data_IF_530317944057
#
_entry.id   IF_530317944057
#
_cell.length_a   1.000
_cell.length_b   1.000
_cell.length_c   1.000
_cell.angle_alpha   90.00
_cell.angle_beta   90.00
_cell.angle_gamma   90.00
#
_symmetry.space_group_name_H-M   'P 1'
#
loop_
_entity.id
_entity.type
_entity.pdbx_description
1 polymer ?
#
# COMPACT_ATOMS: atom_id res chain seq x y z
N UNK A 1 -13.16 -10.05 13.78
CA UNK A 1 -12.36 -11.02 12.04
C UNK A 1 -11.79 -10.51 11.36
N UNK A 2 -11.06 -10.76 10.77
CA UNK A 2 -9.84 -10.38 10.14
C UNK A 2 -10.08 -10.65 8.54
N UNK A 3 -10.36 -10.17 7.51
CA UNK A 3 -10.34 -10.05 6.35
C UNK A 3 -9.01 -9.72 5.15
N UNK A 4 -7.97 -10.89 5.23
CA UNK A 4 -6.65 -10.90 4.54
C UNK A 4 -6.82 -10.75 2.91
N UNK A 5 -5.82 -9.28 2.53
CA UNK A 5 -6.15 -9.38 1.23
C UNK A 5 -4.82 -8.93 0.32
N UNK A 6 -4.28 -8.71 -0.75
CA UNK A 6 -5.14 -9.56 -1.78
C UNK A 6 -4.64 -10.74 -2.25
N UNK A 7 -5.15 -11.69 -2.17
CA UNK A 7 -5.20 -13.01 -2.46
C UNK A 7 -4.93 -12.95 -3.80
N UNK A 8 -3.75 -14.09 -4.11
CA UNK A 8 -2.83 -14.93 -3.85
C UNK A 8 -1.56 -14.24 -3.56
N UNK A 9 -1.33 -12.47 -3.82
CA UNK A 9 -0.67 -11.38 -3.44
C UNK A 9 -1.14 -10.13 -4.78
N UNK A 10 -0.81 -9.26 -4.24
CA UNK A 10 -1.05 -8.06 -5.42
C UNK A 10 0.31 -7.37 -5.95
N UNK A 11 1.16 -7.82 -5.60
CA UNK A 11 3.22 -7.29 -5.81
C UNK A 11 3.03 -7.24 -7.31
N UNK A 12 3.05 -8.54 -8.15
CA UNK A 12 3.73 -8.75 -9.34
C UNK A 12 3.28 -7.61 -10.31
N UNK A 13 2.55 -7.08 -10.10
CA UNK A 13 1.63 -6.19 -11.53
C UNK A 13 3.02 -5.61 -12.53
N UNK A 14 2.89 -5.77 -13.78
CA UNK A 14 3.11 -5.60 -14.82
C UNK A 14 3.11 -3.64 -15.17
N UNK A 15 4.49 -3.52 -15.17
CA UNK A 15 5.12 -1.98 -15.17
C UNK A 15 4.80 -1.28 -13.95
N UNK A 16 4.36 -1.66 -13.03
CA UNK A 16 3.88 -1.27 -11.47
C UNK A 16 2.65 -0.58 -11.52
N UNK A 17 1.69 -0.85 -12.63
CA UNK A 17 0.18 0.32 -13.00
C UNK A 17 -0.36 -1.32 -12.30
N UNK A 18 -1.34 -0.17 -11.89
CA UNK A 18 -2.49 -0.86 -10.35
C UNK A 18 -3.90 -1.25 -11.55
N UNK A 19 -4.52 -3.17 -11.62
CA UNK A 19 -5.11 -3.37 -11.98
C UNK A 19 -7.02 -2.66 -11.60
N UNK A 20 -7.21 -1.88 -10.89
CA UNK A 20 -8.69 -0.99 -10.72
C UNK A 20 -8.36 -0.36 -11.60
N UNK A 21 -7.77 -0.27 -12.58
CA UNK A 21 -7.60 0.80 -14.20
C UNK A 21 -7.53 -0.13 -15.55
N UNK A 22 -8.35 -0.08 -16.62
CA UNK A 22 -8.26 -1.03 -18.14
C UNK A 22 -6.77 -0.61 -18.23
N UNK A 23 -6.42 0.51 -18.01
CA UNK A 23 -4.95 0.86 -18.60
C UNK A 23 -3.63 -0.69 -18.48
N UNK A 24 -4.03 -1.37 -17.56
CA UNK A 24 -3.10 -2.74 -17.32
C UNK A 24 -3.60 -3.35 -16.16
N UNK A 25 -4.21 -4.89 -16.68
CA UNK A 25 -4.73 -5.87 -16.03
C UNK A 25 -3.66 -7.11 -15.11
N UNK A 26 -2.56 -7.48 -15.90
CA UNK A 26 -1.91 -8.36 -15.85
C UNK A 26 -0.69 -8.30 -14.62
N UNK A 27 -1.05 -9.28 -13.61
CA UNK A 27 0.05 -9.74 -13.11
C UNK A 27 1.10 -10.45 -13.49
N UNK A 28 2.45 -10.37 -13.93
CA UNK A 28 3.14 -11.44 -14.45
C UNK A 28 4.76 -12.13 -13.50
N UNK A 29 4.74 -13.04 -13.63
CA UNK A 29 6.00 -13.72 -13.11
C UNK A 29 6.79 -13.80 -13.71
N UNK A 30 8.11 -12.74 -14.34
CA UNK A 30 9.24 -13.10 -14.90
C UNK A 30 10.11 -14.30 -14.09
N UNK A 31 10.60 -14.49 -12.84
CA UNK A 31 10.91 -14.73 -12.08
C UNK A 31 10.99 -16.08 -11.46
N UNK A 32 9.96 -16.46 -12.23
CA UNK A 32 8.86 -18.03 -12.26
C UNK A 32 9.24 -17.64 -10.38
N UNK A 33 8.66 -16.90 -9.75
CA UNK A 33 8.70 -16.69 -7.82
C UNK A 33 7.09 -16.43 -7.90
N UNK A 34 6.21 -17.26 -7.98
CA UNK A 34 4.37 -17.54 -7.65
C UNK A 34 4.62 -17.50 -6.02
N UNK A 35 5.12 -18.83 -5.86
CA UNK A 35 5.22 -19.04 -4.32
C UNK A 35 5.51 -18.34 -2.96
N UNK A 36 6.55 -17.42 -3.58
CA UNK A 36 6.89 -16.14 -2.39
C UNK A 36 5.91 -15.45 -2.22
N UNK A 37 4.53 -15.00 -3.24
CA UNK A 37 3.63 -14.26 -3.13
C UNK A 37 2.28 -14.86 -2.08
N UNK A 38 2.46 -16.46 -1.58
CA UNK A 38 1.29 -16.97 -0.92
C UNK A 38 2.49 -16.83 0.48
N UNK A 39 3.51 -16.59 0.84
CA UNK A 39 3.72 -17.04 2.09
C UNK A 39 3.17 -15.32 3.33
N UNK A 40 2.82 -14.75 3.28
CA UNK A 40 1.74 -13.60 4.12
C UNK A 40 0.34 -14.58 4.46
N UNK A 41 -0.17 -15.13 3.07
CA UNK A 41 -1.25 -15.37 3.11
C UNK A 41 -0.96 -17.14 4.11
N UNK A 42 0.23 -18.03 3.78
CA UNK A 42 0.42 -19.53 4.77
C UNK A 42 0.57 -18.88 6.03
N UNK A 43 0.96 -17.76 6.44
CA UNK A 43 0.95 -17.00 7.78
C UNK A 43 -0.47 -16.28 8.55
N UNK A 44 -1.22 -15.78 7.31
CA UNK A 44 -2.48 -15.06 7.85
C UNK A 44 -3.19 -16.85 7.90
N UNK A 45 -3.34 -17.60 7.15
CA UNK A 45 -4.10 -19.33 7.25
C UNK A 45 -3.44 -19.96 8.79
N UNK A 46 -2.39 -19.74 9.11
CA UNK A 46 -1.91 -20.32 10.76
C UNK A 46 -2.19 -18.87 11.97
N UNK A 47 -2.99 -18.21 11.40
CA UNK A 47 -3.84 -17.05 12.45
C UNK A 47 -4.54 -16.80 12.84
N UNK A 48 -5.82 -18.26 11.70
CA UNK A 48 -6.55 -18.62 11.38
C UNK A 48 -7.57 -16.99 11.08
N UNK A 49 -7.25 -16.66 10.05
CA UNK A 49 -8.10 -15.13 9.01
C UNK A 49 -9.33 -15.83 8.91
N UNK A 50 -9.96 -14.98 9.08
CA UNK A 50 -11.99 -15.41 9.35
C UNK A 50 -12.06 -14.81 7.40
N UNK A 51 -11.67 -14.36 7.02
CA UNK A 51 -11.93 -13.69 5.49
C UNK A 51 -10.83 -13.56 4.75
N UNK A 52 -10.98 -14.21 3.25
CA UNK A 52 -9.91 -13.87 1.88
C UNK A 52 -10.86 -12.89 1.23
N UNK A 53 -10.04 -11.89 0.58
CA UNK A 53 -10.28 -11.18 -0.71
C UNK A 53 -9.36 -11.35 -1.80
N UNK A 54 -9.61 -12.19 -2.86
CA UNK A 54 -8.59 -12.23 -4.13
C UNK A 54 -8.62 -10.59 -4.63
N UNK A 55 -7.32 -10.96 -5.35
CA UNK A 55 -7.04 -9.40 -5.81
C UNK A 55 -7.71 -9.06 -7.59
N UNK A 56 -7.17 -8.06 -7.87
CA UNK A 56 -8.67 -7.65 -9.01
C UNK A 56 -6.86 -8.45 -10.52
N UNK A 57 -6.00 -8.48 -10.20
CA UNK A 57 -5.20 -8.73 -11.79
C UNK A 57 -5.56 -10.56 -11.54
N UNK A 58 -4.74 -10.31 -13.30
CA UNK A 58 -4.76 -11.55 -14.04
C UNK A 58 -3.60 -12.32 -13.67
N UNK A 59 -3.67 -13.22 -12.99
CA UNK A 59 -1.87 -13.88 -12.96
C UNK A 59 -1.89 -15.13 -14.31
N UNK A 60 -1.05 -13.61 -14.98
CA UNK A 60 -0.36 -13.75 -16.31
C UNK A 60 -0.05 -15.05 -17.15
N UNK A 61 -0.32 -15.91 -17.14
CA UNK A 61 -0.10 -17.46 -17.56
C UNK A 61 0.37 -18.86 -16.33
N UNK A 62 -0.14 -18.33 -15.13
CA UNK A 62 0.07 -18.86 -14.11
C UNK A 62 -0.85 -20.44 -13.71
N UNK A 63 -2.01 -20.01 -14.63
CA UNK A 63 -3.11 -21.08 -14.80
C UNK A 63 -3.52 -21.09 -15.80
N UNK A 64 -4.33 -22.08 -16.02
CA UNK A 64 -5.01 -22.52 -17.80
C UNK A 64 -6.04 -21.51 -18.32
N UNK A 65 -6.35 -20.52 -17.21
CA UNK A 65 -7.31 -19.65 -17.60
C UNK A 65 -6.73 -17.91 -17.21
N UNK A 66 -6.80 -17.26 -18.38
CA UNK A 66 -6.18 -15.59 -17.96
C UNK A 66 -7.38 -14.86 -17.42
N UNK A 67 -7.90 -14.93 -16.16
CA UNK A 67 -9.05 -13.98 -16.10
C UNK A 67 -8.37 -13.69 -14.53
N UNK A 68 -9.26 -12.47 -14.15
CA UNK A 68 -9.23 -12.11 -12.60
C UNK A 68 -9.58 -13.04 -11.66
N UNK A 69 -8.64 -13.14 -10.54
CA UNK A 69 -8.21 -13.93 -9.35
C UNK A 69 -9.41 -14.39 -9.14
N UNK A 70 -10.91 -13.69 -8.91
CA UNK A 70 -12.01 -13.87 -8.59
C UNK A 70 -12.95 -14.86 -9.10
N UNK A 71 -12.59 -14.31 -10.58
CA UNK A 71 -12.83 -15.58 -11.70
C UNK A 71 -12.34 -16.70 -11.72
N UNK A 72 -11.37 -16.95 -11.26
CA UNK A 72 -10.32 -17.85 -11.27
C UNK A 72 -10.30 -19.48 -11.08
N UNK A 73 -11.09 -19.81 -10.78
CA UNK A 73 -11.37 -21.53 -10.08
C UNK A 73 -9.78 -22.60 -9.56
N UNK A 74 -8.68 -22.03 -10.69
CA UNK A 74 -7.32 -22.77 -9.95
C UNK A 74 -6.81 -21.99 -9.16
N UNK A 75 -7.46 -20.39 -8.52
CA UNK A 75 -6.75 -19.71 -8.04
C UNK A 75 -7.63 -19.86 -6.31
N UNK A 76 -9.08 -19.91 -6.82
CA UNK A 76 -9.93 -19.72 -5.68
C UNK A 76 -10.45 -21.10 -4.98
N UNK A 77 -10.71 -22.17 -5.95
CA UNK A 77 -10.68 -23.18 -5.61
C UNK A 77 -9.84 -24.51 -5.64
N UNK A 78 -9.27 -24.14 -6.46
CA UNK A 78 -7.95 -25.48 -6.46
C UNK A 78 -6.57 -25.09 -5.35
N UNK A 79 -6.28 -24.07 -5.78
CA UNK A 79 -5.29 -23.10 -4.81
C UNK A 79 -5.81 -22.83 -3.22
N UNK A 80 -6.50 -21.94 -3.24
CA UNK A 80 -7.26 -21.90 -1.77
C UNK A 80 -7.88 -22.83 -1.08
N UNK A 81 -8.88 -23.65 -1.34
CA UNK A 81 -9.57 -24.25 -0.77
C UNK A 81 -9.01 -26.10 -0.82
N UNK A 82 -8.55 -26.27 -1.82
CA UNK A 82 -7.55 -27.68 -2.43
C UNK A 82 -6.86 -27.62 -1.63
N UNK A 83 -5.49 -27.27 -2.30
CA UNK A 83 -3.83 -26.98 -1.29
C UNK A 83 -4.18 -26.69 0.15
N UNK A 84 -4.86 -25.15 0.14
CA UNK A 84 -4.41 -24.47 1.77
C UNK A 84 -5.69 -25.12 2.75
N UNK A 85 -6.98 -25.40 2.06
CA UNK A 85 -7.97 -26.07 2.96
C UNK A 85 -8.54 -24.90 3.79
N UNK A 86 -8.41 -23.90 3.02
CA UNK A 86 -9.25 -22.60 4.12
C UNK A 86 -10.93 -22.93 3.44
N UNK A 87 -11.86 -22.80 4.37
CA UNK A 87 -12.66 -22.79 4.64
C UNK A 87 -13.82 -21.95 4.98
N UNK A 88 -12.61 -20.43 5.41
CA UNK A 88 -13.35 -19.07 5.98
C UNK A 88 -14.00 -18.38 4.51
N UNK A 89 -14.85 -17.68 4.82
CA UNK A 89 -15.51 -16.54 3.47
C UNK A 89 -14.23 -16.28 3.04
N UNK A 90 -14.83 -16.38 1.14
CA UNK A 90 -13.92 -15.69 0.48
C UNK A 90 -15.16 -14.30 -0.12
N UNK A 91 -14.49 -13.23 -0.01
CA UNK A 91 -15.53 -11.66 -0.54
C UNK A 91 -14.71 -11.22 -1.64
N UNK A 92 -14.91 -10.84 -2.87
CA UNK A 92 -14.48 -10.29 -3.69
C UNK A 92 -13.97 -9.19 -3.36
N UNK A 93 -12.93 -8.39 -4.48
CA UNK A 93 -12.96 -6.75 -4.10
C UNK A 93 -13.97 -6.27 -4.58
N UNK A 94 -14.14 -5.01 -4.19
CA UNK A 94 -15.19 -3.93 -5.22
C UNK A 94 -14.81 -3.69 -7.02
N UNK A 95 -16.64 -4.62 -7.10
CA UNK A 95 -17.21 -3.77 -8.95
C UNK A 95 -16.60 -4.67 -9.48
N UNK A 96 -16.76 -6.54 -9.50
CA UNK A 96 -16.64 -7.16 -10.72
C UNK A 96 -17.72 -7.32 -11.38
N UNK A 97 -18.92 -6.57 -10.93
CA UNK A 97 -19.89 -7.15 -11.45
C UNK A 97 -20.19 -6.03 -12.59
N UNK A 98 -20.37 -5.10 -11.78
CA UNK A 98 -21.46 -3.49 -12.51
C UNK A 98 -20.48 -2.66 -12.51
N UNK A 99 -20.45 -1.70 -13.59
CA UNK A 99 -19.87 -0.92 -13.93
C UNK A 99 -20.22 0.51 -12.73
N UNK A 100 -19.34 1.36 -12.59
CA UNK A 100 -19.69 2.75 -11.63
C UNK A 100 -19.50 3.77 -12.07
N UNK A 101 -20.85 4.38 -11.79
CA UNK A 101 -21.12 5.59 -12.50
C UNK A 101 -19.96 6.76 -11.91
N UNK A 102 -19.03 7.28 -12.21
CA UNK A 102 -18.13 8.69 -11.31
C UNK A 102 -18.47 9.93 -11.72
N UNK A 103 -19.78 10.14 -12.33
CA UNK A 103 -20.40 11.78 -12.79
C UNK A 103 -20.64 11.37 -13.61
N UNK A 104 -21.26 12.59 -13.96
CA UNK A 104 -22.36 12.67 -15.30
C UNK A 104 -21.73 11.96 -16.93
N UNK A 105 -20.35 12.19 -17.24
CA UNK A 105 -20.19 11.76 -18.32
C UNK A 105 -18.61 10.53 -18.09
N UNK A 106 -18.32 9.93 -16.75
CA UNK A 106 -17.27 9.45 -16.60
C UNK A 106 -18.15 7.63 -16.16
N UNK A 107 -17.84 6.52 -16.78
CA UNK A 107 -18.42 5.31 -16.77
C UNK A 107 -16.93 5.05 -16.10
N UNK A 108 -16.58 4.07 -14.54
CA UNK A 108 -15.56 3.43 -14.50
C UNK A 108 -15.99 1.83 -14.67
N UNK A 109 -15.57 1.27 -15.67
CA UNK A 109 -15.99 -0.16 -16.06
C UNK A 109 -15.76 -0.86 -14.84
N UNK A 110 -16.39 -2.17 -14.80
CA UNK A 110 -16.58 -3.34 -13.75
C UNK A 110 -15.01 -3.35 -13.64
N UNK A 111 -14.20 -4.41 -12.86
CA UNK A 111 -12.78 -4.99 -13.39
C UNK A 111 -12.83 -6.57 -13.33
N UNK A 112 -14.05 -6.84 -14.56
CA UNK A 112 -14.02 -7.76 -15.04
C UNK A 112 -12.93 -8.34 -16.10
N UNK A 113 -12.02 -8.59 -15.58
CA UNK A 113 -10.95 -9.03 -16.31
C UNK A 113 -10.56 -10.30 -16.93
N UNK A 114 -10.48 -10.10 -18.17
CA UNK A 114 -10.72 -11.63 -19.35
C UNK A 114 -12.02 -12.12 -19.12
N UNK A 115 -12.54 -11.52 -18.76
CA UNK A 115 -14.27 -11.62 -18.83
C UNK A 115 -15.22 -10.54 -19.47
N UNK A 116 -14.81 -9.52 -19.57
CA UNK A 116 -15.32 -8.42 -20.24
C UNK A 116 -16.76 -8.50 -20.81
N UNK A 117 -16.37 -9.65 -22.05
CA UNK A 117 -17.43 -9.69 -22.60
C UNK A 117 -18.88 -10.49 -21.67
N UNK A 118 -18.53 -11.09 -20.84
CA UNK A 118 -19.29 -11.89 -19.89
C UNK A 118 -21.00 -10.64 -19.27
N UNK A 119 -22.40 -11.42 -19.98
CA UNK A 119 -23.00 -10.36 -18.98
C UNK A 119 -22.67 -10.18 -17.17
N UNK A 120 -23.54 -9.24 -16.56
CA UNK A 120 -23.41 -9.30 -15.35
C UNK A 120 -23.71 -10.36 -14.68
N UNK A 121 -24.70 -11.06 -15.17
CA UNK A 121 -25.33 -12.24 -14.80
C UNK A 121 -24.47 -13.46 -14.95
N UNK A 122 -23.53 -13.56 -16.23
CA UNK A 122 -22.81 -14.79 -16.62
C UNK A 122 -21.52 -14.54 -14.74
N UNK A 123 -21.08 -13.43 -15.18
CA UNK A 123 -19.69 -12.85 -13.98
C UNK A 123 -20.20 -13.20 -12.71
N UNK A 124 -21.17 -13.03 -12.00
CA UNK A 124 -21.74 -13.61 -10.61
C UNK A 124 -21.35 -15.00 -10.54
N UNK A 125 -22.40 -15.70 -12.12
CA UNK A 125 -21.81 -17.23 -12.12
C UNK A 125 -20.70 -17.65 -11.57
N UNK A 126 -19.64 -16.99 -12.90
CA UNK A 126 -18.48 -17.28 -12.94
C UNK A 126 -17.82 -17.38 -11.49
N UNK A 127 -17.79 -16.07 -10.99
CA UNK A 127 -17.49 -15.96 -9.28
C UNK A 127 -17.61 -17.03 -8.64
N UNK A 128 -19.16 -17.01 -8.51
CA UNK A 128 -19.72 -18.14 -7.41
C UNK A 128 -19.22 -19.25 -7.83
N UNK A 129 -18.73 -19.97 -9.13
CA UNK A 129 -18.54 -21.22 -9.14
C UNK A 129 -17.11 -21.36 -9.27
N UNK A 130 -16.33 -20.47 -9.45
CA UNK A 130 -14.65 -19.96 -9.10
C UNK A 130 -14.73 -20.63 -7.52
N UNK A 131 -15.41 -20.40 -6.41
CA UNK A 131 -15.46 -20.92 -5.28
C UNK A 131 -15.56 -19.29 -3.93
N UNK A 132 -15.81 -17.92 -4.63
CA UNK A 132 -16.35 -17.10 -3.56
C UNK A 132 -17.29 -17.38 -3.17
N UNK A 133 -17.79 -16.78 -2.08
CA UNK A 133 -18.90 -16.97 -1.18
C UNK A 133 -19.60 -15.02 -1.06
N UNK A 134 -19.18 -14.55 -0.95
CA UNK A 134 -19.51 -13.26 -1.11
C UNK A 134 -19.22 -11.82 -2.18
N UNK A 135 -20.07 -11.20 -2.39
CA UNK A 135 -19.37 -9.95 -3.45
C UNK A 135 -19.23 -8.23 -3.10
N UNK A 136 -18.38 -7.73 -2.77
CA UNK A 136 -17.34 -6.99 -2.41
C UNK A 136 -18.27 -5.56 -3.36
N UNK A 137 -19.10 -4.69 -2.38
CA UNK A 137 -19.35 -3.51 -3.15
C UNK A 137 -20.65 -3.91 -4.30
N UNK A 138 -21.28 -4.52 -4.48
CA UNK A 138 -22.46 -5.06 -4.67
C UNK A 138 -23.71 -5.60 -4.48
N UNK A 139 -24.72 -4.90 -4.68
CA UNK A 139 -25.73 -4.67 -4.90
C UNK A 139 -26.67 -5.62 -5.35
N UNK A 140 -26.67 -6.09 -6.22
CA UNK A 140 -27.65 -6.85 -7.46
C UNK A 140 -28.38 -7.93 -6.55
N UNK A 141 -28.31 -8.49 -5.86
CA UNK A 141 -28.77 -10.10 -5.70
C UNK A 141 -29.92 -11.08 -6.25
N UNK A 142 -30.53 -9.82 -7.01
CA UNK A 142 -31.31 -10.70 -8.44
C UNK A 142 -30.54 -11.00 -9.36
N UNK A 143 -29.30 -10.99 -9.24
CA UNK A 143 -28.61 -11.69 -9.97
C UNK A 143 -28.57 -13.50 -10.02
N UNK A 144 -28.49 -13.18 -8.75
CA UNK A 144 -28.05 -14.58 -7.93
C UNK A 144 -29.55 -15.64 -8.25
N UNK A 145 -30.83 -14.77 -7.70
CA UNK A 145 -31.64 -15.24 -7.72
C UNK A 145 -32.33 -15.77 -9.12
N UNK A 146 -31.76 -14.91 -10.32
CA UNK A 146 -31.66 -15.45 -11.49
C UNK A 146 -30.89 -16.65 -12.21
N UNK A 147 -30.03 -16.92 -11.54
CA UNK A 147 -29.39 -18.11 -11.66
C UNK A 147 -29.75 -19.01 -11.42
N UNK A 148 -30.46 -19.18 -9.82
CA UNK A 148 -31.18 -20.19 -9.49
C UNK A 148 -32.12 -20.80 -10.18
N UNK A 149 -33.56 -19.69 -10.46
CA UNK A 149 -34.55 -19.51 -10.78
C UNK A 149 -34.46 -20.59 -12.59
N UNK A 150 -33.27 -20.16 -12.84
CA UNK A 150 -32.84 -20.73 -14.42
C UNK A 150 -32.25 -21.81 -14.58
N UNK A 151 -32.02 -22.65 -13.40
CA UNK A 151 -30.90 -24.00 -12.44
C UNK A 151 -29.66 -23.73 -13.29
N UNK A 152 -29.27 -22.79 -13.40
CA UNK A 152 -27.79 -22.70 -13.58
C UNK A 152 -27.23 -22.48 -12.38
N UNK A 153 -27.19 -22.40 -11.50
CA UNK A 153 -26.86 -22.11 -10.00
C UNK A 153 -27.76 -23.21 -9.03
N UNK A 154 -27.49 -24.32 -8.23
CA UNK A 154 -27.97 -24.99 -7.46
C UNK A 154 -28.06 -24.44 -5.93
N UNK A 155 -29.62 -24.65 -5.25
CA UNK A 155 -28.97 -24.02 -3.77
C UNK A 155 -28.22 -24.41 -3.06
N UNK A 156 -27.75 -25.66 -3.25
CA UNK A 156 -26.70 -26.18 -2.26
C UNK A 156 -25.26 -26.00 -2.63
N UNK A 157 -24.86 -25.10 -4.32
CA UNK A 157 -23.60 -24.27 -3.73
C UNK A 157 -24.15 -22.75 -3.18
N UNK A 158 -25.21 -22.33 -3.04
CA UNK A 158 -25.25 -21.24 -2.04
C UNK A 158 -25.57 -21.48 -0.90
N UNK A 159 -26.07 -22.45 -0.68
CA UNK A 159 -26.04 -23.27 1.10
C UNK A 159 -24.19 -23.17 1.46
N UNK A 160 -23.82 -23.38 0.88
CA UNK A 160 -22.14 -23.63 0.91
C UNK A 160 -21.51 -22.51 1.43
N UNK A 161 -22.06 -21.31 0.47
CA UNK A 161 -21.68 -19.85 1.13
C UNK A 161 -21.95 -19.45 2.00
N UNK A 162 -23.62 -19.82 2.39
CA UNK A 162 -24.38 -19.19 3.76
C UNK A 162 -24.04 -19.75 4.48
N UNK A 163 -23.84 -20.85 4.59
CA UNK A 163 -23.05 -21.54 6.19
C UNK A 163 -22.18 -21.11 6.40
N UNK A 164 -20.61 -20.47 5.52
CA UNK A 164 -19.52 -19.92 5.70
C UNK A 164 -20.02 -18.09 6.72
N UNK A 165 -20.64 -17.88 6.08
CA UNK A 165 -20.73 -16.34 5.97
C UNK A 165 -21.87 -16.56 7.83
N UNK A 166 -22.81 -17.30 7.71
CA UNK A 166 -23.73 -17.80 8.99
C UNK A 166 -22.61 -17.84 10.19
N UNK A 167 -21.67 -19.09 9.84
CA UNK A 167 -21.02 -19.32 10.91
C UNK A 167 -20.04 -18.26 11.44
N UNK A 168 -19.33 -17.81 10.44
CA UNK A 168 -18.97 -16.29 10.95
C UNK A 168 -19.31 -15.57 12.01
N UNK A 169 -20.12 -14.58 11.19
CA UNK A 169 -21.67 -14.34 12.15
C UNK A 169 -21.88 -15.00 13.51
N UNK A 170 -21.88 -16.47 14.02
CA UNK A 170 -22.28 -16.59 14.98
C UNK A 170 -20.92 -16.88 15.98
N UNK A 171 -19.70 -16.74 15.55
CA UNK A 171 -18.23 -16.86 16.05
C UNK A 171 -18.14 -15.22 16.52
N UNK A 172 -18.98 -14.56 15.80
CA UNK A 172 -18.34 -13.09 16.18
C UNK A 172 -19.62 -13.06 17.31
N UNK A 173 -20.22 -13.27 17.69
CA UNK A 173 -21.71 -13.54 18.85
C UNK A 173 -22.15 -12.72 18.47
N UNK A 174 -22.63 -12.43 16.72
CA UNK A 174 -24.20 -11.31 16.46
C UNK A 174 -25.66 -11.65 16.70
N UNK A 175 -25.36 -13.19 16.79
CA UNK A 175 -26.71 -13.70 17.08
C UNK A 175 -27.17 -13.09 18.68
N UNK A 176 -26.24 -13.30 19.42
CA UNK A 176 -26.20 -13.21 21.07
C UNK A 176 -26.23 -11.02 21.13
N UNK A 177 -24.97 -10.45 20.58
CA UNK A 177 -24.70 -9.14 20.94
C UNK A 177 -24.71 -8.54 19.94
N UNK A 178 -25.89 -8.02 18.86
CA UNK A 178 -25.78 -7.73 17.55
C UNK A 178 -24.96 -5.81 17.50
N UNK A 179 -25.35 -5.49 18.41
CA UNK A 179 -25.09 -4.08 18.75
C UNK A 179 -23.90 -3.57 19.79
N UNK A 180 -23.25 -2.52 18.93
CA UNK A 180 -22.87 -2.02 19.54
C UNK A 180 -23.34 -0.44 21.07
N UNK A 181 -22.36 -0.33 21.70
CA UNK A 181 -22.56 0.77 22.72
C UNK A 181 -22.55 2.08 21.88
N UNK A 182 -23.08 2.81 21.38
CA UNK A 182 -22.53 4.36 20.74
C UNK A 182 -22.50 5.48 22.17
N UNK A 183 -22.70 4.97 23.38
CA UNK A 183 -22.47 6.25 24.39
C UNK A 183 -21.18 5.85 24.91
N UNK A 184 -20.25 4.94 24.62
CA UNK A 184 -19.17 4.82 24.82
C UNK A 184 -18.19 5.56 23.92
N UNK A 185 -18.54 5.85 22.53
CA UNK A 185 -17.45 6.68 21.83
C UNK A 185 -16.92 7.99 22.08
N UNK A 186 -16.82 8.63 23.15
CA UNK A 186 -16.32 10.03 23.50
C UNK A 186 -15.32 9.22 24.18
N UNK A 187 -15.50 7.93 25.23
CA UNK A 187 -14.79 7.87 25.88
C UNK A 187 -13.47 6.79 24.99
N UNK A 188 -13.68 6.25 23.84
CA UNK A 188 -12.29 5.24 23.15
C UNK A 188 -12.29 6.24 21.68
N UNK A 189 -13.03 6.84 21.33
CA UNK A 189 -12.62 7.69 20.15
C UNK A 189 -11.09 8.74 19.94
N UNK A 190 -10.03 8.65 19.97
CA UNK A 190 -9.26 9.75 20.07
C UNK A 190 -8.63 10.07 21.67
N UNK A 191 -8.90 8.36 22.07
CA UNK A 191 -7.93 8.51 23.56
C UNK A 191 -6.73 8.67 23.08
N UNK A 192 -6.12 9.83 24.58
CA UNK A 192 -4.72 10.01 24.99
C UNK A 192 -3.73 8.75 24.92
N UNK A 193 -4.29 7.98 25.13
CA UNK A 193 -3.08 6.88 24.79
C UNK A 193 -2.98 6.54 23.75
N UNK A 194 -3.92 5.80 23.11
CA UNK A 194 -3.99 5.47 21.21
C UNK A 194 -3.13 6.77 20.69
N UNK A 195 -3.55 8.22 20.93
CA UNK A 195 -2.82 8.59 20.04
C UNK A 195 -1.47 8.61 20.24
N UNK A 196 -0.99 8.51 21.72
CA UNK A 196 0.76 8.66 22.22
C UNK A 196 1.13 7.76 21.90
N UNK A 197 0.42 6.34 21.43
CA UNK A 197 0.98 5.06 20.82
C UNK A 197 1.13 5.07 19.63
N UNK A 198 0.33 5.77 18.47
CA UNK A 198 0.40 6.11 17.51
C UNK A 198 1.36 7.49 17.06
N UNK A 199 1.67 8.45 18.13
CA UNK A 199 3.03 8.78 17.93
C UNK A 199 4.44 8.24 17.94
N UNK A 200 4.21 7.63 19.57
CA UNK A 200 5.91 6.52 19.34
C UNK A 200 6.07 5.66 18.16
N UNK A 201 5.00 4.98 17.69
CA UNK A 201 5.14 4.52 16.21
C UNK A 201 5.63 5.00 15.12
N UNK A 202 5.57 5.93 14.75
CA UNK A 202 5.77 6.81 13.77
C UNK A 202 7.57 7.30 14.15
N UNK A 203 7.46 8.01 15.22
CA UNK A 203 8.99 7.97 15.62
C UNK A 203 9.97 6.80 15.29
N UNK A 204 9.94 5.68 15.89
CA UNK A 204 10.21 4.49 16.16
C UNK A 204 10.05 3.75 14.49
N UNK A 205 9.80 4.34 13.95
CA UNK A 205 9.26 3.99 12.69
C UNK A 205 10.17 4.46 11.34
N UNK A 206 10.93 5.46 11.71
CA UNK A 206 11.61 6.32 11.15
C UNK A 206 12.87 5.82 10.97
N UNK A 207 13.39 5.71 9.85
CA UNK A 207 14.72 5.22 9.22
C UNK A 207 15.82 5.93 8.92
N UNK A 208 16.79 6.19 9.47
CA UNK A 208 18.41 6.67 9.22
C UNK A 208 19.23 6.35 8.29
N UNK A 209 18.93 6.83 6.89
CA UNK A 209 19.52 6.65 5.43
C UNK A 209 21.12 7.01 5.78
N UNK A 210 21.26 8.14 6.19
CA UNK A 210 22.69 8.79 5.90
C UNK A 210 22.87 9.58 7.36
N UNK A 211 24.11 9.99 7.74
CA UNK A 211 24.42 10.68 9.09
C UNK A 211 25.45 11.20 8.70
N UNK A 212 26.11 11.81 8.02
CA UNK A 212 27.68 12.27 7.79
C UNK A 212 27.84 13.81 9.07
N UNK A 213 29.51 13.22 9.29
CA UNK A 213 30.09 13.53 10.60
C UNK A 213 28.85 13.14 11.74
N UNK A 214 28.15 12.57 11.88
CA UNK A 214 27.57 12.55 13.08
C UNK A 214 26.83 13.44 13.59
N UNK A 215 26.48 14.40 12.72
CA UNK A 215 24.89 15.76 12.85
C UNK A 215 23.98 15.25 13.28
N UNK A 216 23.47 14.49 12.86
CA UNK A 216 22.19 14.12 14.26
C UNK A 216 22.50 13.11 15.02
N UNK A 217 22.24 13.57 16.23
CA UNK A 217 20.62 14.68 16.70
C UNK A 217 21.15 15.42 16.26
N UNK A 218 20.60 16.92 15.76
CA UNK A 218 20.58 17.86 15.91
C UNK A 218 20.80 18.89 17.34
N UNK A 219 21.43 19.78 18.07
CA UNK A 219 21.79 20.23 19.09
C UNK A 219 20.41 21.38 19.38
N UNK A 220 19.80 21.35 20.31
CA UNK A 220 18.49 22.20 20.84
C UNK A 220 19.01 23.37 20.66
N UNK A 221 18.29 24.51 20.09
CA UNK A 221 18.26 26.07 20.26
C UNK A 221 20.28 26.54 19.66
N UNK A 222 20.54 26.10 19.06
CA UNK A 222 22.02 25.90 18.62
C UNK A 222 22.07 26.44 16.95
N UNK A 223 20.71 25.96 15.86
CA UNK A 223 20.58 26.44 14.86
C UNK A 223 19.64 27.10 14.48
N UNK A 224 20.47 28.21 12.83
CA UNK A 224 19.30 28.91 12.29
C UNK A 224 18.77 27.98 11.21
N UNK A 225 17.61 27.69 10.88
CA UNK A 225 16.91 26.47 10.11
C UNK A 225 16.30 27.29 9.40
N UNK A 226 16.46 27.25 7.53
CA UNK A 226 15.71 27.34 7.21
C UNK A 226 15.23 25.74 6.86
N UNK A 227 13.70 25.85 6.31
CA UNK A 227 12.46 24.87 6.44
C UNK A 227 11.75 24.90 5.14
N UNK A 228 11.26 23.70 4.29
CA UNK A 228 10.56 23.08 3.66
C UNK A 228 9.69 22.28 4.60
N UNK A 229 8.62 22.61 3.07
CA UNK A 229 7.10 21.65 3.99
C UNK A 229 6.69 20.66 5.75
N UNK A 230 7.10 21.68 6.40
CA UNK A 230 7.16 21.72 8.04
C UNK A 230 6.59 22.74 8.57
N UNK A 231 6.06 22.40 9.58
CA UNK A 231 5.72 23.80 10.15
C UNK A 231 6.55 24.25 11.15
N UNK A 232 6.44 25.19 10.68
CA UNK A 232 7.66 26.53 11.29
C UNK A 232 7.34 26.76 12.60
N UNK A 233 6.08 26.75 13.49
CA UNK A 233 6.06 26.48 15.13
C UNK A 233 6.15 25.70 15.60
N UNK A 234 6.46 23.97 14.77
CA UNK A 234 6.59 22.88 15.76
C UNK A 234 8.82 23.40 15.59
N UNK A 235 9.05 23.54 14.42
CA UNK A 235 10.55 23.63 14.13
C UNK A 235 10.98 24.72 15.56
N UNK A 236 10.13 25.78 15.73
CA UNK A 236 10.70 26.69 16.70
C UNK A 236 10.51 26.92 17.77
N UNK A 237 10.27 25.53 17.83
CA UNK A 237 10.38 24.93 19.78
C UNK A 237 11.49 24.01 19.80
N UNK A 238 12.87 24.16 18.74
CA UNK A 238 14.13 23.57 18.41
C UNK A 238 15.31 24.25 18.09
N UNK A 239 14.72 25.23 17.04
CA UNK A 239 15.49 25.85 16.60
C UNK A 239 15.17 26.82 15.76
N UNK A 240 16.22 28.19 15.70
CA UNK A 240 15.45 29.56 14.89
C UNK A 240 15.23 29.51 13.28
N UNK A 241 13.64 29.64 12.80
CA UNK A 241 13.43 29.21 11.60
C UNK A 241 13.75 30.72 10.89
N UNK A 242 14.38 30.71 10.20
CA UNK A 242 14.78 31.85 9.17
C UNK A 242 14.29 31.57 7.50
N UNK A 243 13.75 32.98 6.80
CA UNK A 243 12.85 33.00 6.18
C UNK A 243 13.74 32.55 4.70
N UNK A 244 15.48 32.69 4.50
CA UNK A 244 16.40 32.39 3.41
C UNK A 244 17.52 31.39 3.77
N UNK A 245 17.49 30.24 2.89
CA UNK A 245 18.70 29.18 3.11
C UNK A 245 20.06 30.02 3.27
N UNK A 246 20.23 31.53 2.62
CA UNK A 246 21.48 32.08 3.10
C UNK A 246 21.65 32.72 4.24
N UNK A 247 20.79 32.62 5.46
CA UNK A 247 20.75 32.83 6.69
C UNK A 247 21.04 32.05 7.63
N UNK A 248 21.16 31.09 6.99
CA UNK A 248 20.59 29.41 7.75
C UNK A 248 21.94 28.53 8.15
N UNK A 249 22.41 28.25 9.18
CA UNK A 249 23.39 27.24 9.61
C UNK A 249 23.17 25.83 8.55
N UNK A 250 21.52 25.43 8.75
CA UNK A 250 21.50 24.33 8.25
C UNK A 250 19.74 24.47 7.53
N UNK A 251 19.60 23.50 6.67
CA UNK A 251 18.23 23.43 6.33
C UNK A 251 17.69 22.45 6.54
N UNK A 252 16.47 22.12 6.93
CA UNK A 252 15.36 21.22 7.11
C UNK A 252 14.71 20.88 6.33
N UNK A 253 14.40 20.27 5.01
CA UNK A 253 13.50 19.74 4.20
C UNK A 253 12.62 18.35 4.30
N UNK A 254 11.18 18.41 4.03
CA UNK A 254 10.37 17.40 3.92
C UNK A 254 10.40 16.98 2.61
N UNK A 255 10.49 16.00 1.84
CA UNK A 255 10.05 15.66 0.28
C UNK A 255 9.12 14.25 0.50
N UNK A 256 8.06 14.68 -0.46
CA UNK A 256 7.81 13.10 -0.93
C UNK A 256 8.42 12.88 -1.81
N UNK A 257 8.42 11.11 -1.86
CA UNK A 257 8.36 10.45 -2.76
C UNK A 257 7.92 10.59 -4.35
N UNK A 258 8.71 11.04 -5.41
CA UNK A 258 8.22 11.41 -6.55
C UNK A 258 7.17 10.62 -7.46
N UNK A 259 5.96 10.42 -8.08
CA UNK A 259 5.47 10.24 -9.14
C UNK A 259 4.55 10.91 -10.09
N UNK A 260 4.28 10.00 -10.83
CA UNK A 260 3.85 10.24 -11.86
C UNK A 260 2.32 10.21 -12.44
N UNK A 261 1.55 11.04 -12.44
CA UNK A 261 -0.25 10.91 -12.62
C UNK A 261 -0.09 10.10 -14.24
N UNK A 262 -0.69 8.90 -14.34
CA UNK A 262 -1.35 8.75 -15.42
C UNK A 262 -2.23 9.27 -16.36
N UNK A 263 -2.39 9.26 -17.64
CA UNK A 263 -3.15 10.20 -18.36
C UNK A 263 -4.44 9.62 -18.49
N UNK A 264 -5.71 10.24 -17.67
CA UNK A 264 -6.74 9.13 -17.53
C UNK A 264 -8.30 9.88 -17.03
N UNK A 265 -9.37 9.58 -17.72
CA UNK A 265 -10.74 10.41 -17.48
C UNK A 265 -11.30 9.91 -15.72
N UNK A 266 -10.72 8.88 -15.44
CA UNK A 266 -10.54 8.29 -14.28
C UNK A 266 -10.62 9.24 -13.43
N UNK A 267 -11.02 10.09 -12.52
CA UNK A 267 -10.20 10.65 -11.38
C UNK A 267 -9.75 10.51 -10.19
N UNK A 268 -10.22 9.00 -9.99
CA UNK A 268 -9.70 8.38 -8.95
C UNK A 268 -8.33 7.83 -9.49
N UNK A 269 -8.01 7.27 -10.68
CA UNK A 269 -6.86 7.37 -11.07
C UNK A 269 -5.90 8.02 -11.28
N UNK A 270 -5.73 9.17 -11.20
CA UNK A 270 -5.16 9.94 -11.02
C UNK A 270 -4.23 10.71 -9.64
N UNK A 271 -5.04 9.75 -8.74
CA UNK A 271 -4.56 10.07 -7.05
C UNK A 271 -3.67 8.99 -7.03
N UNK A 272 -3.39 8.18 -7.47
CA UNK A 272 -2.45 6.82 -7.66
C UNK A 272 -0.95 7.34 -7.93
N UNK A 273 -0.19 6.85 -7.06
CA UNK A 273 1.09 7.01 -7.16
C UNK A 273 2.11 5.93 -8.29
N UNK A 274 1.49 6.56 -9.28
CA UNK A 274 2.33 5.51 -10.51
C UNK A 274 3.58 5.99 -10.79
N UNK A 275 4.35 5.60 -11.66
CA UNK A 275 5.31 5.91 -12.76
C UNK A 275 6.56 5.84 -11.84
N UNK A 276 7.65 7.08 -12.92
CA UNK A 276 8.97 7.08 -11.99
C UNK A 276 9.13 7.58 -10.29
N UNK A 277 10.13 7.21 -10.04
CA UNK A 277 10.74 6.88 -8.74
C UNK A 277 11.76 8.17 -8.23
N UNK A 278 12.18 8.86 -9.55
CA UNK A 278 13.08 9.77 -9.54
C UNK A 278 12.66 11.52 -9.76
N UNK A 279 13.19 12.15 -9.08
CA UNK A 279 12.94 13.67 -9.21
C UNK A 279 13.63 14.09 -10.69
N UNK A 280 12.60 15.01 -11.27
CA UNK A 280 12.72 15.76 -12.79
C UNK A 280 12.79 16.82 -12.87
N UNK A 281 13.02 17.80 -13.91
CA UNK A 281 13.18 18.99 -14.29
C UNK A 281 12.99 19.81 -13.21
N UNK A 282 13.30 21.34 -13.34
CA UNK A 282 13.00 22.50 -12.24
C UNK A 282 13.62 21.67 -10.72
N UNK A 283 12.37 21.15 -10.57
CA UNK A 283 11.88 20.57 -8.86
C UNK A 283 13.67 19.75 -8.66
N UNK A 284 14.01 19.30 -9.22
CA UNK A 284 15.69 18.77 -9.09
C UNK A 284 16.25 19.30 -8.89
N UNK A 285 16.63 19.87 -10.18
CA UNK A 285 17.16 21.36 -10.19
C UNK A 285 17.89 22.20 -9.00
N UNK A 286 16.43 22.67 -8.47
CA UNK A 286 15.70 23.48 -7.06
C UNK A 286 16.50 22.88 -5.79
N UNK A 287 16.20 21.39 -5.55
CA UNK A 287 16.57 20.83 -4.39
C UNK A 287 18.09 20.40 -4.68
N UNK A 288 18.72 20.13 -5.68
CA UNK A 288 20.31 19.81 -5.59
C UNK A 288 20.99 21.17 -5.58
N UNK A 289 20.52 22.41 -5.75
CA UNK A 289 20.98 24.14 -5.95
C UNK A 289 21.07 23.86 -4.33
N UNK A 290 20.27 23.81 -3.34
CA UNK A 290 19.94 24.00 -2.25
C UNK A 290 20.94 23.44 -1.29
N UNK A 291 21.08 21.94 -2.03
CA UNK A 291 21.44 21.25 -1.07
C UNK A 291 23.38 21.51 -1.46
N UNK A 292 23.78 22.05 -2.34
CA UNK A 292 24.99 22.52 -2.66
C UNK A 292 25.34 23.53 -2.07
N UNK A 293 24.33 24.80 -1.46
CA UNK A 293 24.62 26.12 -0.73
C UNK A 293 24.23 25.76 0.65
N UNK A 294 23.54 25.01 1.22
CA UNK A 294 23.38 25.23 2.69
C UNK A 294 23.35 23.52 3.01
N UNK A 295 24.17 23.19 4.05
CA UNK A 295 23.79 21.58 4.92
C UNK A 295 22.43 21.31 4.72
N UNK A 296 21.94 20.51 4.40
CA UNK A 296 20.48 19.90 4.30
C UNK A 296 20.21 18.81 5.13
N UNK A 297 19.79 18.84 5.92
CA UNK A 297 18.90 17.64 6.35
C UNK A 297 17.30 17.24 5.93
N UNK A 298 17.64 16.35 5.25
CA UNK A 298 16.12 15.84 4.35
C UNK A 298 15.51 14.68 4.49
N UNK A 299 14.05 14.61 5.19
CA UNK A 299 13.72 13.83 5.52
C UNK A 299 12.81 13.82 4.48
N UNK A 300 12.47 12.22 4.18
CA UNK A 300 11.57 12.00 2.73
C UNK A 300 10.51 10.88 3.05
N UNK A 301 9.00 11.24 2.69
CA UNK A 301 7.92 10.84 2.77
C UNK A 301 8.32 9.37 2.00
N UNK A 302 8.28 7.73 2.41
CA UNK A 302 8.63 6.70 1.28
C UNK A 302 7.23 5.75 1.51
N UNK A 303 6.32 6.25 1.26
CA UNK A 303 5.09 5.46 0.89
C UNK A 303 5.44 4.35 -0.44
N UNK A 304 6.96 4.61 -1.22
CA UNK A 304 6.94 3.99 -2.46
C UNK A 304 8.55 3.92 -2.30
N UNK A 305 9.56 2.55 -2.81
CA UNK A 305 11.12 3.32 -2.97
C UNK A 305 11.26 4.76 -3.96
N UNK A 306 12.35 5.08 -3.49
CA UNK A 306 12.67 6.76 -4.16
C UNK A 306 14.37 6.12 -4.63
N UNK A 307 14.27 6.72 -6.00
CA UNK A 307 15.51 6.86 -6.98
C UNK A 307 16.10 8.27 -6.81
N UNK A 308 16.81 8.13 -5.40
CA UNK A 308 17.29 9.87 -5.26
C UNK A 308 18.85 10.09 -4.80
N UNK A 309 19.86 8.94 -5.81
CA UNK A 309 21.05 8.68 -5.74
C UNK A 309 22.50 10.30 -4.90
N UNK A 310 21.95 11.25 -6.01
CA UNK A 310 22.24 12.35 -6.55
C UNK A 310 21.96 13.81 -4.67
N UNK A 311 20.75 13.25 -4.32
CA UNK A 311 20.38 13.60 -2.54
C UNK A 311 20.54 12.88 -1.67
N UNK A 312 20.77 11.95 -1.79
CA UNK A 312 21.83 11.20 -0.45
C UNK A 312 22.94 11.40 -1.13
N UNK A 313 23.79 11.73 -1.95
CA UNK A 313 24.92 11.71 -2.17
C UNK A 313 25.75 13.64 -1.60
N UNK A 314 24.48 14.70 -1.59
CA UNK A 314 24.62 15.55 -1.08
C UNK A 314 23.96 16.00 0.39
N UNK A 315 23.39 15.68 0.42
CA UNK A 315 22.85 15.71 1.95
C UNK A 315 23.44 15.60 3.21
N UNK A 316 23.32 16.35 4.10
CA UNK A 316 24.17 16.20 5.47
C UNK A 316 23.76 14.44 6.92
N UNK A 317 22.11 14.42 6.42
CA UNK A 317 21.64 13.59 6.62
C UNK A 317 20.40 13.16 6.00
N UNK A 318 19.98 11.96 6.17
CA UNK A 318 19.02 11.86 5.34
C UNK A 318 17.72 10.55 5.90
N UNK A 319 16.33 10.79 6.25
CA UNK A 319 15.78 10.30 6.72
C UNK A 319 14.19 9.90 5.79
N UNK A 320 14.50 8.60 6.06
CA UNK A 320 13.03 8.06 5.79
C UNK A 320 11.92 7.72 6.89
N UNK A 321 10.86 8.28 6.30
CA UNK A 321 9.48 8.48 6.91
C UNK A 321 8.46 7.75 6.36
N UNK A 322 7.22 7.27 7.05
CA UNK A 322 6.37 6.36 6.74
C UNK A 322 4.70 6.89 6.88
N UNK A 323 4.81 8.74 7.00
CA UNK A 323 3.53 9.34 7.21
C UNK A 323 3.51 10.17 8.54
N UNK A 324 4.50 10.25 8.95
CA UNK A 324 5.14 10.62 10.28
C UNK A 324 4.96 12.39 10.39
N UNK A 325 4.14 12.39 11.40
CA UNK A 325 3.94 14.28 11.87
C UNK A 325 5.05 14.96 12.07
N UNK A 326 5.00 16.23 11.60
CA UNK A 326 6.15 17.52 11.76
C UNK A 326 6.67 17.20 13.37
N UNK A 327 6.10 17.07 13.95
CA UNK A 327 6.39 16.40 15.78
C UNK A 327 7.41 15.48 15.84
N UNK A 328 6.87 14.72 14.99
CA UNK A 328 7.10 12.97 15.52
C UNK A 328 8.87 13.06 14.64
N UNK A 329 8.77 13.90 13.66
CA UNK A 329 10.56 14.03 12.67
C UNK A 329 11.12 14.62 13.72
N UNK A 330 10.38 16.34 14.18
CA UNK A 330 11.47 17.16 15.19
C UNK A 330 11.58 16.21 16.11
N UNK A 331 11.30 15.65 16.85
CA UNK A 331 11.69 14.55 17.97
C UNK A 331 12.12 13.65 17.36
N UNK A 332 12.85 12.81 16.48
CA UNK A 332 13.73 12.06 15.74
C UNK A 332 15.15 13.08 15.95
N UNK A 333 14.46 14.26 15.21
CA UNK A 333 15.96 15.06 14.45
C UNK A 333 16.71 15.91 15.45
N UNK A 334 15.99 15.71 16.77
CA UNK A 334 16.54 16.94 18.00
C UNK A 334 16.86 15.64 18.88
N UNK A 335 17.01 14.57 18.56
CA UNK A 335 17.07 13.89 19.61
C UNK A 335 16.19 12.72 20.83
N UNK A 336 14.85 13.58 20.84
CA UNK A 336 14.67 12.92 21.97
C UNK A 336 13.87 11.85 21.84
N UNK A 337 13.67 11.04 20.78
CA UNK A 337 13.75 9.75 20.34
C UNK A 337 14.43 9.22 19.41
N UNK A 338 15.70 8.38 19.19
CA UNK A 338 16.53 7.38 18.35
C UNK A 338 15.46 7.14 17.14
N UNK A 339 15.70 6.62 16.36
CA UNK A 339 15.20 6.52 15.26
C UNK A 339 16.21 4.77 15.19
N UNK A 340 14.78 4.20 15.03
CA UNK A 340 14.98 2.79 15.33
C UNK A 340 14.21 1.86 13.76
N UNK A 341 14.41 2.21 12.77
CA UNK A 341 13.80 2.24 11.40
C UNK A 341 14.34 0.98 11.07
N UNK A 342 14.06 0.40 9.94
CA UNK A 342 14.97 -0.30 9.12
C UNK A 342 14.16 -0.28 7.66
N UNK A 343 14.43 0.03 6.48
CA UNK A 343 13.95 0.39 5.29
C UNK A 343 13.15 -1.13 5.19
N UNK A 344 11.82 -1.13 4.28
CA UNK A 344 11.13 -2.25 4.58
C UNK A 344 11.31 -2.59 3.24
N UNK A 345 11.75 -2.17 1.85
CA UNK A 345 11.93 -2.42 0.44
C UNK A 345 13.09 -1.82 0.15
N UNK A 346 14.06 -2.25 -1.12
CA UNK A 346 15.44 -1.92 -1.01
C UNK A 346 14.65 0.20 -1.78
N UNK A 347 16.24 0.48 -1.94
CA UNK A 347 16.02 1.96 -2.70
C UNK A 347 17.04 1.94 -3.97
N UNK A 348 16.26 1.85 -4.98
CA UNK A 348 16.76 1.75 -6.01
C UNK A 348 18.31 3.25 -6.76
N UNK A 349 19.17 1.86 -7.28
CA UNK A 349 19.82 3.41 -7.70
C UNK A 349 19.97 4.14 -8.98
N UNK A 350 18.74 3.26 -9.59
CA UNK A 350 18.65 4.15 -10.65
C UNK A 350 17.53 3.79 -11.35
N UNK A 351 16.71 4.72 -12.30
CA UNK A 351 15.39 4.21 -12.59
C UNK A 351 15.72 2.90 -13.75
N UNK A 352 16.51 3.05 -14.32
CA UNK A 352 17.03 1.73 -15.18
C UNK A 352 17.64 0.51 -14.48
N UNK A 353 17.82 0.62 -12.99
CA UNK A 353 17.96 -0.33 -12.13
C UNK A 353 16.10 -0.93 -12.15
N UNK A 354 15.29 0.40 -11.47
CA UNK A 354 14.36 -0.15 -11.54
C UNK A 354 13.47 -0.93 -12.74
N UNK A 355 14.03 -0.53 -14.00
CA UNK A 355 13.24 -0.88 -15.31
C UNK A 355 13.61 -2.48 -15.70
N UNK A 356 14.67 -3.05 -14.99
CA UNK A 356 14.99 -4.31 -14.84
C UNK A 356 14.67 -5.01 -13.94
N UNK A 357 14.05 -4.79 -13.05
CA UNK A 357 13.83 -5.73 -12.08
C UNK A 357 12.43 -6.47 -12.71
N UNK A 358 12.82 -7.65 -11.98
CA UNK A 358 11.45 -8.21 -12.14
C UNK A 358 10.26 -8.43 -10.95
N UNK A 359 9.02 -7.86 -11.36
CA UNK A 359 8.22 -7.71 -10.63
C UNK A 359 7.35 -8.66 -9.46
N UNK A 360 7.95 -9.93 -9.59
CA UNK A 360 7.43 -11.05 -8.88
C UNK A 360 9.01 -11.49 -7.71
N UNK A 361 10.27 -10.45 -8.11
CA UNK A 361 11.01 -11.09 -7.17
C UNK A 361 11.46 -10.09 -6.23
N UNK A 362 11.48 -10.05 -4.47
CA UNK A 362 12.17 -8.82 -4.03
C UNK A 362 13.36 -8.53 -3.69
N UNK A 363 13.67 -7.28 -3.90
CA UNK A 363 15.19 -7.50 -3.60
C UNK A 363 16.13 -7.65 -4.90
N UNK A 364 15.87 -7.23 -5.40
CA UNK A 364 16.86 -7.81 -7.10
C UNK A 364 17.40 -6.60 -8.30
N UNK A 365 17.48 -5.15 -7.40
CA UNK A 365 17.83 -4.27 -7.85
C UNK A 365 19.29 -4.10 -8.20
N UNK A 366 19.51 -4.13 -8.93
CA UNK A 366 21.47 -4.26 -8.92
C UNK A 366 21.68 -2.72 -8.70
N UNK A 367 22.53 -3.27 -7.70
CA UNK A 367 23.47 -2.14 -6.73
C UNK A 367 22.69 -0.78 -6.05
N UNK A 368 21.61 -1.27 -4.89
CA UNK A 368 20.75 -0.36 -4.38
C UNK A 368 21.52 0.44 -3.50
N UNK A 369 20.87 1.93 -3.83
CA UNK A 369 21.57 2.95 -3.24
C UNK A 369 21.53 2.68 -1.74
N UNK A 370 20.25 1.76 -1.54
CA UNK A 370 20.45 1.50 0.34
C UNK A 370 19.54 0.30 -0.26
N UNK A 371 20.09 -0.90 0.75
CA UNK A 371 19.42 -2.33 0.74
C UNK A 371 18.06 -2.66 1.93
N UNK A 372 17.25 -3.58 1.27
CA UNK A 372 16.24 -4.16 2.37
C UNK A 372 16.72 -4.46 3.58
N UNK A 373 16.20 -3.55 4.98
CA UNK A 373 16.71 -3.97 5.83
C UNK A 373 18.01 -2.60 6.76
N UNK A 374 18.49 -1.71 5.75
CA UNK A 374 19.35 -0.95 5.97
C UNK A 374 18.34 0.16 6.95
N UNK A 375 19.75 0.47 7.61
CA UNK A 375 18.82 1.74 8.60
C UNK A 375 20.06 1.95 9.89
N UNK A 376 20.18 3.18 9.93
CA UNK A 376 21.92 3.38 10.83
C UNK A 376 20.82 3.79 12.23
N UNK A 377 21.73 4.09 13.12
CA UNK A 377 21.49 4.44 14.57
C UNK A 377 22.41 5.72 14.85
N UNK A 378 21.90 6.51 16.08
CA UNK A 378 22.74 6.91 16.64
C UNK A 378 23.78 6.67 16.99
N UNK A 379 25.02 7.23 16.98
CA UNK A 379 26.42 6.96 17.80
C UNK A 379 26.29 7.59 19.23
N UNK A 380 26.88 6.35 19.59
CA UNK A 380 26.62 7.03 21.67
C UNK A 380 27.73 7.58 22.13
#
# INVERSE_FOLDING_TARGET
>A
ACMTKHFPGGGPQKEGLDPHFDFQKGQIYPGNNFEYHLIPFEAAFEAKTAAIMPYYGVPTDQTAENVGMAYNKAIITDLLRGKYHYDGVVCTDWGLVTDAQMGPDVVWPARAWGVEQLSATDRVLKIIEAGCDQFGGENRPELVVQLVKEGKLSEERIDTSVRRLLRLKFQLGLFDNPFVDESKIPDIVGKKEFRELGVKTQQRAMTLLKNEDDILPLAKNKWKAYIENIDSSIVAKYASVVAKPEEADIAIIRLNTPWYPVDTKIPFAQGFHHGDLDFKGAEKERIIQLLKKTPTIVDIYLDRPAVIPEIAGQCKALIGDYGASDESVCEVLFGNTPPEGNLPFELPSSMEAVKNQKTDVPHDSENPLFEFGYGLRYKK
#
